data_IF_686242088380
#
_entry.id   IF_686242088380
#
_cell.length_a   1.000
_cell.length_b   1.000
_cell.length_c   1.000
_cell.angle_alpha   90.00
_cell.angle_beta   90.00
_cell.angle_gamma   90.00
#
_symmetry.space_group_name_H-M   'P 1'
#
loop_
_entity.id
_entity.type
_entity.pdbx_description
1 polymer ?
#
# COMPACT_ATOMS: atom_id res chain seq x y z
N UNK A 1 30.05 -95.49 9.35
CA UNK A 1 30.53 -94.16 8.34
C UNK A 1 29.49 -93.45 7.63
N UNK A 2 28.92 -92.17 8.17
CA UNK A 2 28.12 -91.37 7.32
C UNK A 2 28.43 -91.05 5.95
N UNK A 3 27.24 -91.57 4.81
CA UNK A 3 27.74 -90.91 3.56
C UNK A 3 27.74 -89.59 2.95
N UNK A 4 29.09 -89.81 2.96
CA UNK A 4 29.91 -88.31 2.54
C UNK A 4 29.09 -87.84 1.13
N UNK A 5 28.67 -88.70 0.52
CA UNK A 5 28.25 -88.47 -1.42
C UNK A 5 26.73 -88.23 -1.57
N UNK A 6 26.19 -88.00 -0.48
CA UNK A 6 24.63 -87.83 -0.41
C UNK A 6 25.03 -86.08 0.04
N UNK A 7 25.55 -85.42 0.57
CA UNK A 7 25.83 -84.29 1.18
C UNK A 7 26.30 -83.69 0.04
N UNK A 8 27.25 -83.63 -0.74
CA UNK A 8 28.23 -83.36 -2.08
C UNK A 8 26.86 -82.92 -3.31
N UNK A 9 26.28 -84.33 -3.50
CA UNK A 9 25.21 -84.23 -4.47
C UNK A 9 23.87 -82.78 -3.91
N UNK A 10 23.51 -82.89 -2.74
CA UNK A 10 22.84 -82.15 -2.17
C UNK A 10 23.26 -80.55 -2.66
N UNK A 11 24.71 -80.21 -2.02
CA UNK A 11 25.25 -78.82 -2.43
C UNK A 11 25.44 -78.55 -3.90
N UNK A 12 25.51 -79.21 -4.23
CA UNK A 12 25.68 -79.38 -6.13
C UNK A 12 24.06 -79.31 -6.77
N UNK A 13 23.14 -79.48 -5.83
CA UNK A 13 22.08 -79.26 -6.19
C UNK A 13 21.42 -77.67 -5.92
N UNK A 14 21.78 -77.50 -5.13
CA UNK A 14 21.47 -76.01 -4.38
C UNK A 14 22.36 -75.37 -5.14
N UNK A 15 23.54 -75.39 -5.48
CA UNK A 15 24.48 -74.88 -6.48
C UNK A 15 23.89 -74.25 -7.65
N UNK A 16 23.40 -75.35 -8.26
CA UNK A 16 22.32 -75.06 -10.14
C UNK A 16 21.42 -74.77 -9.59
N UNK A 17 20.72 -74.94 -8.84
CA UNK A 17 19.33 -73.90 -8.29
C UNK A 17 19.59 -72.67 -8.46
N UNK A 18 20.50 -72.36 -7.52
CA UNK A 18 20.84 -70.66 -6.71
C UNK A 18 21.63 -70.01 -8.08
N UNK A 19 22.09 -70.51 -9.18
CA UNK A 19 22.79 -70.24 -10.32
C UNK A 19 21.43 -69.82 -11.77
N UNK A 20 20.35 -70.96 -11.81
CA UNK A 20 19.45 -70.80 -12.68
C UNK A 20 18.82 -69.72 -11.60
N UNK A 21 18.41 -69.35 -10.66
CA UNK A 21 17.26 -68.23 -9.85
C UNK A 21 18.23 -66.79 -10.58
N UNK A 22 19.58 -67.00 -10.51
CA UNK A 22 20.71 -65.96 -10.61
C UNK A 22 20.37 -65.27 -12.39
N UNK A 23 20.59 -66.19 -13.08
CA UNK A 23 20.10 -66.24 -14.70
C UNK A 23 18.88 -66.15 -15.07
N UNK A 24 17.87 -66.00 -14.50
CA UNK A 24 16.39 -66.17 -14.44
C UNK A 24 16.05 -64.24 -14.02
N UNK A 25 16.81 -63.90 -12.96
CA UNK A 25 16.58 -62.71 -12.07
C UNK A 25 17.31 -61.37 -13.01
N UNK A 26 18.90 -62.15 -13.63
CA UNK A 26 19.40 -61.50 -14.73
C UNK A 26 18.66 -61.03 -16.15
N UNK A 27 18.33 -62.09 -16.77
CA UNK A 27 16.92 -61.71 -17.41
C UNK A 27 16.12 -61.13 -17.68
N UNK A 28 15.42 -60.67 -16.30
CA UNK A 28 13.99 -60.16 -16.00
C UNK A 28 14.48 -58.74 -15.77
N UNK A 29 15.52 -58.83 -14.90
CA UNK A 29 16.38 -57.11 -14.64
C UNK A 29 16.68 -56.52 -16.32
N UNK A 30 17.13 -57.79 -17.45
CA UNK A 30 17.46 -56.64 -18.84
C UNK A 30 16.26 -56.75 -19.58
N UNK A 31 15.13 -57.65 -19.67
CA UNK A 31 14.10 -57.37 -20.15
C UNK A 31 12.81 -56.44 -19.73
N UNK A 32 13.64 -55.85 -18.17
CA UNK A 32 12.68 -54.81 -18.02
C UNK A 32 13.51 -53.46 -18.33
N UNK A 33 15.01 -53.25 -18.36
CA UNK A 33 15.47 -52.65 -18.95
C UNK A 33 15.29 -52.28 -20.35
N UNK A 34 15.14 -53.10 -21.25
CA UNK A 34 14.65 -52.95 -22.24
C UNK A 34 12.91 -52.01 -22.53
N UNK A 35 12.31 -52.44 -21.47
CA UNK A 35 10.72 -52.14 -21.39
C UNK A 35 10.89 -50.71 -21.19
N UNK A 36 11.82 -50.71 -20.24
CA UNK A 36 11.97 -49.08 -19.95
C UNK A 36 12.95 -48.04 -21.07
N UNK A 37 13.56 -48.62 -22.02
CA UNK A 37 14.26 -48.14 -22.92
C UNK A 37 13.42 -47.88 -23.68
N UNK A 38 12.58 -48.32 -24.23
CA UNK A 38 11.08 -48.53 -25.29
C UNK A 38 10.23 -47.48 -25.17
N UNK A 39 9.83 -47.28 -23.20
CA UNK A 39 9.04 -46.20 -23.03
C UNK A 39 9.34 -44.80 -23.05
N UNK A 40 11.06 -45.02 -23.01
CA UNK A 40 11.89 -43.30 -22.64
C UNK A 40 11.58 -43.07 -24.38
N UNK A 41 12.51 -44.25 -25.61
CA UNK A 41 11.61 -44.08 -26.63
C UNK A 41 10.51 -43.32 -27.01
N UNK A 42 9.77 -44.18 -26.86
CA UNK A 42 8.15 -43.61 -27.18
C UNK A 42 7.61 -42.26 -26.32
N UNK A 43 8.18 -41.70 -24.74
CA UNK A 43 7.54 -40.46 -24.69
C UNK A 43 8.56 -39.42 -25.23
N UNK A 44 9.88 -39.82 -25.64
CA UNK A 44 10.25 -39.19 -27.03
C UNK A 44 9.97 -38.96 -28.34
N UNK A 45 9.62 -39.62 -28.94
CA UNK A 45 8.70 -39.71 -30.10
C UNK A 45 7.06 -38.46 -29.72
N UNK A 46 6.69 -38.93 -28.80
CA UNK A 46 5.37 -38.10 -28.43
C UNK A 46 5.63 -36.50 -28.13
N UNK A 47 6.63 -36.68 -27.27
CA UNK A 47 7.65 -35.03 -27.33
C UNK A 47 7.50 -34.07 -28.40
N UNK A 48 8.28 -34.90 -29.69
CA UNK A 48 8.20 -34.31 -30.93
C UNK A 48 7.32 -34.45 -31.89
N UNK A 49 6.49 -35.18 -32.19
CA UNK A 49 5.47 -34.76 -32.53
C UNK A 49 4.15 -33.89 -32.01
N UNK A 50 4.51 -33.76 -30.31
CA UNK A 50 3.31 -32.72 -30.00
C UNK A 50 4.47 -31.54 -29.97
N UNK A 51 5.60 -31.04 -30.11
CA UNK A 51 6.11 -30.01 -30.53
C UNK A 51 5.86 -29.68 -31.99
N UNK A 52 6.33 -30.62 -33.20
CA UNK A 52 5.50 -30.01 -34.30
C UNK A 52 4.08 -29.98 -34.48
N UNK A 53 3.45 -30.39 -33.52
CA UNK A 53 1.90 -30.09 -34.03
C UNK A 53 1.74 -28.48 -33.30
N UNK A 54 2.50 -28.15 -32.00
CA UNK A 54 2.12 -26.63 -31.67
C UNK A 54 2.51 -25.92 -32.79
N UNK A 55 4.25 -26.07 -33.60
CA UNK A 55 4.88 -25.29 -33.84
C UNK A 55 4.12 -24.81 -35.56
N UNK A 56 3.53 -25.77 -35.98
CA UNK A 56 2.09 -26.37 -37.17
C UNK A 56 1.11 -25.24 -36.69
N UNK A 57 0.51 -24.78 -36.12
CA UNK A 57 -0.86 -24.15 -35.53
C UNK A 57 -0.26 -23.28 -34.52
N UNK A 58 0.76 -22.70 -34.81
CA UNK A 58 1.34 -21.51 -33.78
C UNK A 58 1.28 -19.89 -34.88
N UNK A 59 0.76 -19.11 -34.98
CA UNK A 59 0.88 -18.02 -35.59
C UNK A 59 1.06 -16.97 -35.14
N UNK A 60 1.63 -17.31 -33.98
CA UNK A 60 2.05 -15.95 -33.62
C UNK A 60 1.11 -14.98 -32.33
N UNK A 61 0.33 -15.36 -32.32
CA UNK A 61 -1.37 -14.54 -32.05
C UNK A 61 -1.07 -15.10 -30.37
N UNK A 62 -1.64 -14.18 -29.54
CA UNK A 62 -1.69 -14.73 -28.60
C UNK A 62 -3.39 -15.49 -28.45
N UNK A 63 -3.14 -16.94 -27.59
CA UNK A 63 -4.38 -17.95 -28.27
C UNK A 63 -5.80 -17.36 -27.42
N UNK A 64 -6.63 -17.36 -27.98
CA UNK A 64 -8.09 -17.41 -27.62
C UNK A 64 -8.22 -17.63 -26.44
N UNK A 65 -9.15 -16.86 -25.35
CA UNK A 65 -9.67 -16.97 -24.34
C UNK A 65 -8.22 -16.61 -23.20
N UNK A 66 -7.31 -15.75 -23.32
CA UNK A 66 -6.24 -15.16 -22.72
C UNK A 66 -6.69 -13.46 -22.25
N UNK A 67 -6.75 -13.36 -21.36
CA UNK A 67 -6.89 -11.92 -20.96
C UNK A 67 -5.60 -11.60 -19.64
N UNK A 68 -5.41 -10.02 -19.75
CA UNK A 68 -4.44 -9.83 -19.25
C UNK A 68 -4.79 -8.47 -18.87
N UNK A 69 -4.72 -8.55 -17.04
CA UNK A 69 -5.49 -7.70 -16.30
C UNK A 69 -7.31 -7.68 -16.48
N UNK A 70 -7.66 -9.00 -16.63
CA UNK A 70 -9.52 -8.79 -17.64
C UNK A 70 -9.42 -8.51 -18.85
N UNK A 71 -8.49 -8.13 -18.93
CA UNK A 71 -8.19 -7.31 -20.74
C UNK A 71 -8.54 -8.09 -21.54
N UNK A 72 -9.05 -8.60 -22.29
CA UNK A 72 -9.54 -9.72 -23.24
C UNK A 72 -8.33 -9.12 -24.96
N UNK A 73 -7.46 -10.10 -24.92
CA UNK A 73 -6.45 -10.07 -25.78
C UNK A 73 -6.41 -11.33 -26.56
N UNK A 74 -7.09 -12.31 -26.92
CA UNK A 74 -7.32 -13.09 -27.61
C UNK A 74 -7.23 -12.52 -28.90
N UNK A 75 -6.35 -13.56 -29.77
CA UNK A 75 -6.08 -13.34 -31.06
C UNK A 75 -5.30 -12.32 -31.77
N UNK A 76 -4.42 -11.49 -30.54
CA UNK A 76 -4.21 -10.18 -30.82
C UNK A 76 -2.23 -10.50 -30.90
N UNK A 77 -1.56 -9.58 -31.94
CA UNK A 77 0.07 -9.93 -31.79
C UNK A 77 0.31 -9.30 -30.28
N UNK A 78 1.66 -9.33 -30.05
CA UNK A 78 2.43 -9.03 -28.72
C UNK A 78 1.71 -7.08 -28.75
N UNK A 79 2.29 -6.24 -30.08
CA UNK A 79 2.32 -5.00 -30.20
C UNK A 79 0.57 -4.92 -30.23
N UNK A 80 0.14 -5.49 -30.37
CA UNK A 80 -1.87 -4.70 -30.57
C UNK A 80 -2.54 -5.29 -29.06
N UNK A 81 -2.05 -5.93 -28.58
CA UNK A 81 -1.98 -6.68 -26.91
C UNK A 81 -1.68 -5.61 -26.18
N UNK A 82 -0.45 -4.65 -26.06
CA UNK A 82 0.50 -4.12 -25.15
C UNK A 82 -0.60 -2.59 -25.33
N UNK A 83 -0.91 -2.19 -27.05
CA UNK A 83 -1.58 -0.99 -27.00
C UNK A 83 -3.02 -0.97 -26.35
N UNK A 84 -3.70 -2.19 -26.60
CA UNK A 84 -4.98 -2.55 -25.68
C UNK A 84 -5.14 -2.25 -24.25
N UNK A 85 -4.18 -3.14 -23.84
CA UNK A 85 -4.26 -2.85 -22.35
C UNK A 85 -3.18 -1.64 -22.02
N UNK A 86 -2.68 -0.90 -22.38
CA UNK A 86 -2.44 0.42 -22.50
C UNK A 86 -3.82 1.58 -23.09
N UNK A 87 -4.88 0.86 -23.28
CA UNK A 87 -5.84 2.03 -23.62
C UNK A 87 -6.73 1.65 -22.34
N UNK A 88 -7.00 0.38 -21.81
CA UNK A 88 -7.79 0.41 -20.58
C UNK A 88 -7.40 1.28 -19.35
N UNK A 89 -5.78 0.96 -19.39
CA UNK A 89 -5.47 1.74 -18.00
C UNK A 89 -5.92 3.01 -17.81
N UNK A 90 -5.70 4.11 -19.37
CA UNK A 90 -5.83 5.09 -19.29
C UNK A 90 -7.28 5.25 -19.25
N UNK A 91 -8.11 4.52 -19.18
CA UNK A 91 -9.56 5.10 -18.34
C UNK A 91 -9.72 4.33 -17.46
N UNK A 92 -9.02 3.51 -16.54
CA UNK A 92 -9.20 3.18 -14.95
C UNK A 92 -9.36 4.32 -13.82
N UNK A 93 -9.38 5.39 -14.07
CA UNK A 93 -9.19 7.08 -13.33
C UNK A 93 -9.97 7.07 -12.17
N UNK A 94 -10.90 5.89 -12.14
CA UNK A 94 -12.29 6.26 -10.95
C UNK A 94 -12.34 5.34 -10.23
N UNK A 95 -10.87 4.58 -9.57
CA UNK A 95 -10.43 3.17 -8.56
C UNK A 95 -10.09 4.22 -7.31
N UNK A 96 -10.70 3.91 -6.12
CA UNK A 96 -10.91 4.60 -5.11
C UNK A 96 -10.58 3.56 -3.98
N UNK A 97 -9.19 3.86 -3.05
CA UNK A 97 -8.45 3.29 -1.66
C UNK A 97 -9.04 3.98 -0.77
N UNK A 98 -9.93 3.18 0.01
CA UNK A 98 -10.53 3.28 1.58
C UNK A 98 -9.47 2.92 2.60
N UNK A 99 -9.39 3.75 3.06
CA UNK A 99 -7.97 3.55 4.12
C UNK A 99 -8.64 3.48 5.36
N UNK A 100 -9.02 3.07 6.19
CA UNK A 100 -9.38 2.81 7.50
C UNK A 100 -8.42 2.91 8.57
N UNK A 101 -8.38 3.59 9.28
CA UNK A 101 -7.78 4.33 10.43
C UNK A 101 -8.60 3.71 11.67
N UNK A 102 -9.67 3.55 12.24
CA UNK A 102 -10.60 3.10 12.92
C UNK A 102 -11.63 2.60 12.75
N UNK A 103 -12.52 1.74 13.35
CA UNK A 103 -13.97 1.16 12.66
C UNK A 103 -14.85 2.07 12.75
N UNK A 104 -14.87 3.22 12.59
CA UNK A 104 -15.75 4.35 12.36
C UNK A 104 -15.15 5.90 11.48
N UNK A 105 -13.47 5.39 11.40
CA UNK A 105 -13.28 6.54 10.61
C UNK A 105 -12.13 6.09 9.67
N UNK A 106 -12.34 6.33 8.66
CA UNK A 106 -11.73 6.18 7.15
C UNK A 106 -11.64 7.32 6.17
N UNK A 107 -10.71 7.28 5.57
CA UNK A 107 -10.61 8.40 4.26
C UNK A 107 -10.33 7.78 2.73
N UNK A 108 -10.36 8.24 2.08
CA UNK A 108 -10.91 7.98 1.02
C UNK A 108 -9.42 8.27 -0.26
N UNK A 109 -8.59 7.84 -1.28
CA UNK A 109 -7.69 8.61 -1.97
C UNK A 109 -7.76 7.68 -4.21
N UNK A 110 -8.22 8.39 -4.56
CA UNK A 110 -7.83 7.47 -5.90
C UNK A 110 -6.45 7.53 -5.72
N UNK A 111 -7.06 6.05 -6.84
CA UNK A 111 -5.37 5.35 -7.14
C UNK A 111 -4.21 6.33 -7.77
N UNK A 112 -5.07 7.30 -8.88
CA UNK A 112 -4.39 8.37 -10.11
C UNK A 112 -3.34 8.87 -9.10
N UNK A 113 -3.86 9.74 -8.20
CA UNK A 113 -3.11 10.51 -7.10
C UNK A 113 -2.37 9.94 -5.98
N UNK A 114 -2.34 8.71 -5.54
CA UNK A 114 -1.26 7.97 -5.21
C UNK A 114 -0.32 7.31 -5.75
N UNK A 115 -0.62 7.88 -6.79
CA UNK A 115 0.49 8.01 -8.39
C UNK A 115 0.76 6.26 -8.66
N UNK A 116 -0.62 5.44 -8.63
CA UNK A 116 -0.83 4.60 -9.38
C UNK A 116 -0.35 4.02 -11.07
N UNK A 117 0.67 3.07 -11.01
CA UNK A 117 0.79 3.07 -12.61
C UNK A 117 1.28 1.56 -12.65
N UNK A 118 0.76 0.89 -13.80
CA UNK A 118 1.04 -0.71 -14.10
C UNK A 118 2.60 -0.69 -14.53
N UNK A 119 3.15 -1.87 -14.14
CA UNK A 119 4.47 -1.87 -14.28
C UNK A 119 4.67 -2.99 -15.26
N UNK A 120 5.19 -2.01 -16.31
CA UNK A 120 5.93 -2.77 -17.57
C UNK A 120 4.18 -3.94 -17.89
N UNK A 121 3.58 -3.51 -18.41
CA UNK A 121 2.51 -4.20 -19.16
C UNK A 121 3.00 -4.52 -20.22
N UNK A 122 4.07 -4.63 -20.85
CA UNK A 122 4.62 -5.45 -22.10
C UNK A 122 5.81 -6.98 -21.24
N UNK A 123 5.66 -7.04 -20.21
CA UNK A 123 6.00 -8.30 -19.53
C UNK A 123 4.88 -9.17 -19.49
N UNK A 124 3.20 -8.78 -18.99
CA UNK A 124 2.16 -9.24 -18.51
C UNK A 124 1.89 -9.98 -20.30
N UNK A 125 2.05 -9.02 -20.98
CA UNK A 125 1.16 -9.02 -23.14
C UNK A 125 2.34 -10.55 -23.17
N UNK A 126 3.71 -10.36 -22.74
CA UNK A 126 4.67 -11.36 -22.90
C UNK A 126 4.27 -12.72 -22.81
N UNK A 127 4.00 -12.83 -21.23
CA UNK A 127 3.67 -14.03 -20.61
C UNK A 127 2.52 -14.65 -21.23
N UNK A 128 1.56 -13.76 -21.95
CA UNK A 128 0.09 -14.17 -22.83
C UNK A 128 0.46 -14.78 -24.09
N UNK A 129 1.99 -13.85 -24.41
CA UNK A 129 2.38 -14.61 -25.88
C UNK A 129 2.69 -15.72 -25.71
N UNK A 130 3.33 -16.16 -24.59
CA UNK A 130 4.02 -17.40 -24.28
C UNK A 130 3.62 -18.81 -23.60
N UNK A 131 1.98 -18.10 -23.07
CA UNK A 131 1.22 -19.04 -22.83
C UNK A 131 0.26 -20.13 -23.68
N UNK A 132 1.10 -21.40 -22.89
CA UNK A 132 0.89 -22.52 -23.86
C UNK A 132 1.62 -22.57 -24.92
N UNK A 133 3.11 -22.12 -25.22
CA UNK A 133 3.47 -22.35 -26.16
C UNK A 133 5.09 -23.03 -25.18
N UNK A 134 5.61 -22.47 -24.57
CA UNK A 134 6.88 -22.98 -23.38
C UNK A 134 6.71 -23.74 -22.41
N UNK A 135 7.38 -24.94 -21.99
CA UNK A 135 7.14 -25.70 -20.91
C UNK A 135 7.14 -27.28 -21.46
N UNK A 136 6.52 -28.16 -20.83
CA UNK A 136 5.84 -29.39 -21.61
C UNK A 136 5.20 -28.82 -22.76
N UNK A 137 5.38 -29.98 -23.70
CA UNK A 137 4.46 -30.22 -24.84
C UNK A 137 3.37 -30.93 -24.67
N UNK A 138 3.29 -31.69 -23.59
CA UNK A 138 1.49 -32.63 -23.54
C UNK A 138 0.86 -31.26 -22.74
N UNK A 139 1.52 -30.52 -21.87
CA UNK A 139 0.25 -29.35 -21.56
C UNK A 139 0.40 -28.48 -22.38
N UNK A 140 1.41 -27.52 -23.06
CA UNK A 140 0.99 -26.89 -24.22
C UNK A 140 -0.25 -27.26 -25.09
N UNK A 141 0.35 -28.53 -26.09
CA UNK A 141 -0.94 -29.30 -26.63
C UNK A 141 -2.17 -28.94 -25.74
N UNK A 142 -2.68 -29.39 -24.85
CA UNK A 142 -3.64 -29.49 -23.95
C UNK A 142 -4.51 -27.86 -23.82
N UNK A 143 -3.53 -27.36 -23.70
CA UNK A 143 -3.87 -25.66 -23.71
C UNK A 143 -4.32 -25.24 -24.68
N UNK A 144 -3.11 -25.21 -26.07
CA UNK A 144 -4.09 -25.13 -28.02
C UNK A 144 -4.89 -25.80 -28.31
N UNK A 145 -5.33 -26.80 -27.58
CA UNK A 145 -6.78 -27.35 -28.32
C UNK A 145 -7.91 -27.20 -27.15
N UNK A 146 -7.76 -26.63 -26.08
CA UNK A 146 -8.59 -26.04 -25.00
C UNK A 146 -8.85 -24.55 -25.82
N UNK A 147 -7.99 -23.70 -26.11
CA UNK A 147 -8.09 -22.62 -26.66
C UNK A 147 -9.25 -22.18 -28.08
N UNK A 148 -8.57 -23.40 -29.32
CA UNK A 148 -9.44 -24.18 -30.42
C UNK A 148 -10.53 -24.15 -30.09
N UNK A 149 -10.95 -24.81 -28.99
CA UNK A 149 -12.38 -25.50 -28.66
C UNK A 149 -13.22 -24.00 -27.96
N UNK A 150 -12.49 -22.86 -28.02
CA UNK A 150 -13.46 -21.78 -27.09
C UNK A 150 -13.29 -22.75 -25.29
N UNK A 151 -13.03 -23.61 -24.85
CA UNK A 151 -12.56 -24.02 -23.34
C UNK A 151 -11.38 -23.05 -22.82
N UNK A 152 -10.46 -22.23 -23.27
CA UNK A 152 -9.45 -21.96 -22.23
C UNK A 152 -10.12 -20.17 -22.10
N UNK A 153 -9.79 -20.58 -20.58
CA UNK A 153 -10.02 -19.04 -19.46
C UNK A 153 -9.02 -18.94 -19.02
N UNK A 154 -8.12 -17.82 -19.19
CA UNK A 154 -6.74 -17.54 -18.28
C UNK A 154 -6.63 -15.94 -18.27
N UNK A 155 -6.29 -15.48 -17.02
CA UNK A 155 -5.91 -14.02 -16.83
C UNK A 155 -4.63 -14.00 -16.52
N UNK A 156 -3.89 -13.19 -16.67
CA UNK A 156 -2.74 -12.69 -16.66
C UNK A 156 -2.67 -11.40 -15.78
N UNK A 157 -2.02 -11.72 -13.97
CA UNK A 157 -2.40 -10.37 -13.70
C UNK A 157 -1.57 -9.40 -14.31
N UNK A 158 -1.89 -7.76 -14.06
CA UNK A 158 -1.08 -6.80 -14.17
C UNK A 158 -0.39 -6.77 -12.77
N UNK A 159 1.02 -6.20 -13.00
CA UNK A 159 2.00 -5.63 -12.09
C UNK A 159 1.23 -4.33 -11.58
N UNK A 160 1.31 -3.74 -11.00
CA UNK A 160 1.16 -2.37 -10.48
C UNK A 160 1.92 -2.05 -9.22
N UNK A 161 2.18 -0.83 -9.40
CA UNK A 161 3.51 0.16 -8.36
C UNK A 161 2.64 1.68 -8.01
N UNK A 162 3.35 2.15 -7.06
CA UNK A 162 3.16 3.33 -6.52
C UNK A 162 4.12 4.31 -6.66
N UNK A 163 4.45 5.70 -7.43
CA UNK A 163 5.53 6.28 -6.77
C UNK A 163 5.44 6.58 -5.18
N UNK A 164 6.37 6.72 -4.46
CA UNK A 164 6.37 6.77 -3.08
C UNK A 164 6.06 8.53 -2.16
N UNK A 165 6.84 9.36 -2.99
CA UNK A 165 6.53 11.10 -3.14
C UNK A 165 5.20 11.27 -3.31
N UNK A 166 5.00 10.51 -4.52
CA UNK A 166 3.53 10.85 -4.46
C UNK A 166 2.32 10.80 -3.95
N UNK A 167 2.47 9.04 -3.36
CA UNK A 167 1.61 8.79 -2.12
C UNK A 167 1.79 9.27 -0.77
N UNK A 168 3.05 9.42 -0.52
CA UNK A 168 3.09 9.97 0.60
C UNK A 168 2.58 11.12 1.25
N UNK A 169 2.55 12.10 0.02
CA UNK A 169 1.90 13.50 -0.11
C UNK A 169 0.51 13.45 0.01
N UNK A 170 -0.07 12.75 -0.94
CA UNK A 170 -1.54 12.21 -0.88
C UNK A 170 -1.95 11.79 0.14
N UNK A 171 -1.91 10.66 0.80
CA UNK A 171 -1.81 9.89 1.80
C UNK A 171 -1.67 11.14 3.27
N UNK A 172 -1.20 11.74 3.51
CA UNK A 172 -0.61 12.81 4.51
C UNK A 172 -1.39 14.15 4.21
N UNK A 173 -2.10 14.46 3.09
CA UNK A 173 -2.89 15.78 2.42
C UNK A 173 -4.95 14.88 2.91
N UNK A 174 -4.62 13.91 2.77
CA UNK A 174 -6.42 12.52 2.67
C UNK A 174 -6.73 12.03 4.14
N UNK A 175 -5.66 12.35 4.92
CA UNK A 175 -5.53 11.59 6.41
C UNK A 175 -6.30 12.46 7.00
N UNK A 176 -6.12 14.09 6.97
CA UNK A 176 -5.91 15.13 8.15
C UNK A 176 -7.23 14.76 8.62
N UNK A 177 -8.52 14.63 7.56
CA UNK A 177 -9.74 14.94 8.49
C UNK A 177 -9.83 13.79 9.30
N UNK A 178 -9.17 12.34 9.11
CA UNK A 178 -9.61 11.59 9.74
C UNK A 178 -9.10 10.98 11.34
N UNK A 179 -7.76 12.01 11.41
CA UNK A 179 -7.16 11.84 12.61
C UNK A 179 -7.51 12.52 13.59
N UNK A 180 -7.00 12.40 14.64
CA UNK A 180 -7.32 13.09 15.98
C UNK A 180 -6.14 14.00 15.95
N UNK A 181 -6.25 15.40 16.37
CA UNK A 181 -4.88 16.28 16.86
C UNK A 181 -5.03 16.16 17.99
N UNK A 182 -4.30 16.12 18.81
CA UNK A 182 -3.19 15.93 19.88
C UNK A 182 -4.13 17.65 20.78
N UNK A 183 -4.05 17.41 22.09
CA UNK A 183 -4.78 18.42 22.89
C UNK A 183 -3.51 18.70 24.05
N UNK A 184 -3.31 19.45 24.36
CA UNK A 184 -2.16 20.04 24.98
C UNK A 184 -3.03 20.29 26.55
N UNK A 185 -2.23 19.51 27.93
CA UNK A 185 -2.38 20.08 28.96
C UNK A 185 -2.74 21.60 28.77
N UNK A 186 -3.80 21.91 29.47
CA UNK A 186 -3.83 23.75 29.80
C UNK A 186 -4.62 24.02 31.16
N UNK A 187 -4.13 24.94 31.85
CA UNK A 187 -4.62 25.59 32.88
C UNK A 187 -6.38 26.07 32.99
N UNK A 188 -7.19 25.51 33.93
CA UNK A 188 -8.34 26.32 34.12
C UNK A 188 -8.69 26.80 35.32
N UNK A 189 -9.42 27.76 35.34
CA UNK A 189 -9.58 28.64 36.36
C UNK A 189 -11.14 28.27 36.34
N UNK A 190 -11.87 28.03 37.51
CA UNK A 190 -13.36 28.00 38.05
C UNK A 190 -13.84 29.37 38.84
N UNK A 191 -14.88 29.36 38.70
CA UNK A 191 -15.70 30.78 39.18
C UNK A 191 -15.30 31.50 40.86
N UNK A 192 -14.25 30.33 41.56
CA UNK A 192 -14.25 30.56 42.95
C UNK A 192 -12.40 31.25 42.48
N UNK A 193 -11.96 30.79 41.64
CA UNK A 193 -10.59 31.33 41.33
C UNK A 193 -9.58 30.23 41.31
N UNK A 194 -10.21 28.94 41.73
CA UNK A 194 -9.12 27.82 42.15
C UNK A 194 -8.72 27.41 40.39
N UNK A 195 -7.84 27.09 40.81
CA UNK A 195 -6.76 26.88 39.04
C UNK A 195 -6.59 25.30 39.32
N UNK A 196 -7.24 24.36 37.98
CA UNK A 196 -7.02 23.49 38.00
C UNK A 196 -6.28 22.99 36.50
N UNK A 197 -5.35 21.60 36.13
CA UNK A 197 -5.01 21.45 35.07
C UNK A 197 -5.59 20.26 34.81
N UNK A 198 -6.36 20.51 33.49
CA UNK A 198 -7.07 19.83 32.36
C UNK A 198 -5.68 18.68 31.78
N UNK A 199 -5.58 17.48 31.91
CA UNK A 199 -5.01 16.56 30.88
C UNK A 199 -4.40 16.24 29.89
N UNK A 200 -3.91 16.40 29.05
CA UNK A 200 -3.58 16.71 27.60
C UNK A 200 -3.95 15.10 27.52
N UNK A 201 -4.11 15.10 25.71
CA UNK A 201 -4.68 14.11 24.64
C UNK A 201 -3.71 14.04 23.95
N UNK A 202 -3.21 12.91 23.64
CA UNK A 202 -2.63 12.08 22.48
C UNK A 202 -3.74 12.62 21.02
N UNK A 203 -2.66 12.72 20.55
CA UNK A 203 -3.56 12.85 18.63
C UNK A 203 -3.00 11.56 18.41
N UNK A 204 -2.90 11.44 16.68
CA UNK A 204 -2.76 10.40 15.52
C UNK A 204 -1.81 11.21 14.94
N UNK A 205 -1.03 10.24 13.99
CA UNK A 205 -0.44 10.49 12.77
C UNK A 205 -0.13 9.47 11.75
N UNK A 206 -0.07 9.74 10.90
CA UNK A 206 -0.15 8.72 9.68
C UNK A 206 1.01 8.27 9.45
N UNK A 207 1.18 6.72 9.83
CA UNK A 207 2.84 6.45 9.78
C UNK A 207 2.79 6.18 8.21
N UNK A 208 2.65 6.80 7.23
CA UNK A 208 2.73 7.02 5.59
C UNK A 208 3.83 5.65 5.47
N UNK A 209 4.96 5.19 5.69
CA UNK A 209 5.80 4.51 4.69
C UNK A 209 5.01 2.79 5.20
N UNK A 210 4.40 2.33 6.85
CA UNK A 210 4.00 1.30 6.67
C UNK A 210 2.55 1.49 5.88
N UNK A 211 1.72 2.47 6.20
CA UNK A 211 0.80 2.57 4.89
C UNK A 211 1.09 2.50 3.73
N UNK A 212 2.26 2.86 2.81
CA UNK A 212 2.33 2.27 1.33
C UNK A 212 2.81 1.00 1.68
N UNK A 213 3.42 0.23 2.92
CA UNK A 213 3.66 -0.98 2.41
C UNK A 213 2.56 -1.69 2.47
N UNK A 214 1.47 -1.49 3.30
CA UNK A 214 0.17 -2.04 3.01
C UNK A 214 -0.23 -2.14 1.60
N UNK A 215 -0.40 -0.90 1.19
CA UNK A 215 -1.12 -0.78 -0.49
C UNK A 215 0.23 -1.57 -1.41
N UNK A 216 1.03 -1.56 -1.21
CA UNK A 216 2.10 -2.93 -1.81
C UNK A 216 2.07 -4.04 -1.81
N UNK A 217 1.42 -4.22 -0.70
CA UNK A 217 1.01 -5.76 -0.57
C UNK A 217 -0.21 -6.62 -1.33
N UNK A 218 -1.38 -5.49 -1.14
CA UNK A 218 -2.57 -5.51 -1.73
C UNK A 218 -2.23 -5.17 -3.55
N UNK A 219 -1.25 -4.41 -3.96
CA UNK A 219 -1.06 -4.47 -5.58
C UNK A 219 -0.37 -5.42 -5.52
N UNK A 220 0.07 -6.50 -5.00
CA UNK A 220 0.79 -8.22 -5.58
C UNK A 220 -0.29 -8.98 -5.93
N UNK A 221 -1.81 -8.64 -5.47
CA UNK A 221 -3.13 -9.33 -5.79
C UNK A 221 -4.12 -8.88 -6.14
N UNK A 222 -4.16 -7.14 -6.53
CA UNK A 222 -5.09 -6.46 -6.66
C UNK A 222 -5.55 -6.81 -7.84
N UNK A 223 -7.12 -6.72 -8.52
CA UNK A 223 -7.57 -7.27 -9.23
C UNK A 223 -8.38 -5.60 -10.36
N UNK A 224 -7.59 -4.70 -9.79
CA UNK A 224 -8.18 -3.13 -10.43
C UNK A 224 -9.24 -2.36 -9.86
N UNK A 225 -9.94 -3.03 -8.71
CA UNK A 225 -10.84 -2.77 -8.61
C UNK A 225 -10.95 -1.69 -7.04
N UNK A 226 -12.19 -1.27 -6.50
CA UNK A 226 -11.88 -0.28 -4.95
C UNK A 226 -11.96 -1.15 -3.86
N UNK A 227 -10.80 -0.70 -3.00
CA UNK A 227 -10.25 -1.58 -1.86
C UNK A 227 -10.20 -0.78 -0.76
N UNK A 228 -10.28 -1.84 0.36
CA UNK A 228 -9.91 -1.12 1.91
C UNK A 228 -8.66 -1.54 2.18
N UNK A 229 -7.99 -0.61 2.80
CA UNK A 229 -6.42 -0.73 3.03
C UNK A 229 -6.47 -0.01 4.89
N UNK A 230 -6.12 -0.70 5.80
CA UNK A 230 -6.02 -0.61 7.04
C UNK A 230 -4.75 0.13 7.06
N UNK A 231 -4.93 1.37 7.11
CA UNK A 231 -3.95 2.82 7.81
C UNK A 231 -2.97 2.46 8.92
N UNK A 232 -2.17 2.51 8.76
CA UNK A 232 -1.46 2.33 10.01
C UNK A 232 -0.88 3.65 10.83
N UNK A 233 -1.35 3.72 12.18
CA UNK A 233 -1.57 5.06 13.12
C UNK A 233 -0.40 4.90 13.53
N UNK A 234 0.76 6.08 14.13
CA UNK A 234 1.00 5.81 15.41
C UNK A 234 0.70 7.75 15.99
N UNK A 235 1.01 7.43 17.66
CA UNK A 235 0.54 8.29 18.82
C UNK A 235 1.23 9.66 17.74
N UNK A 236 1.04 10.64 18.02
CA UNK A 236 1.07 12.28 18.13
C UNK A 236 0.80 12.90 19.58
N UNK A 237 2.27 13.01 19.86
CA UNK A 237 1.87 13.53 21.40
C UNK A 237 1.90 15.04 21.57
N UNK A 238 0.98 15.12 22.84
CA UNK A 238 0.88 16.78 22.82
C UNK A 238 2.15 17.70 23.33
N UNK A 239 1.98 18.31 23.01
CA UNK A 239 3.52 19.23 23.15
C UNK A 239 3.83 19.80 24.61
N UNK A 240 2.46 20.03 25.41
CA UNK A 240 2.58 20.56 26.56
C UNK A 240 1.81 19.30 27.58
N UNK A 241 2.30 18.87 28.50
CA UNK A 241 1.42 18.04 29.28
C UNK A 241 1.18 18.47 31.05
N UNK A 242 0.65 17.70 31.74
CA UNK A 242 0.02 17.58 32.69
C UNK A 242 1.33 18.22 34.15
N UNK A 243 2.33 17.35 33.25
CA UNK A 243 3.24 17.18 34.38
C UNK A 243 4.04 18.34 34.32
N UNK A 244 4.21 19.19 33.22
CA UNK A 244 4.81 20.13 32.83
C UNK A 244 4.17 21.40 33.43
N UNK A 245 3.08 21.15 33.38
CA UNK A 245 2.11 22.73 34.14
C UNK A 245 1.83 22.49 35.89
N UNK A 246 2.33 21.35 36.32
CA UNK A 246 2.08 21.08 37.58
C UNK A 246 2.44 21.60 39.04
N UNK A 247 3.25 23.01 38.30
CA UNK A 247 3.50 24.11 39.60
C UNK A 247 2.65 25.01 39.03
N UNK A 248 1.97 25.22 38.06
CA UNK A 248 1.41 26.25 37.62
C UNK A 248 0.00 26.33 38.61
N UNK A 249 -0.24 26.84 40.19
CA UNK A 249 -1.00 27.13 41.27
C UNK A 249 -1.96 28.44 41.11
N UNK A 250 -1.42 29.32 40.40
CA UNK A 250 -2.35 30.13 40.68
C UNK A 250 -2.30 31.67 39.73
N UNK A 251 -3.87 31.90 39.33
CA UNK A 251 -3.59 33.41 38.83
C UNK A 251 -2.94 34.51 39.58
N UNK A 252 -1.56 34.80 38.33
CA UNK A 252 -0.93 35.61 38.86
C UNK A 252 -1.59 37.38 38.08
N UNK A 253 -2.32 37.34 37.36
CA UNK A 253 -2.75 38.39 36.39
C UNK A 253 -3.87 38.02 35.33
N UNK A 254 -4.88 38.91 35.24
CA UNK A 254 -5.87 38.68 34.44
C UNK A 254 -6.61 40.56 33.55
N UNK A 255 -6.70 40.44 32.08
CA UNK A 255 -6.93 41.69 31.42
C UNK A 255 -8.57 41.27 30.55
N UNK A 256 -8.96 42.16 30.14
CA UNK A 256 -10.19 41.70 29.35
C UNK A 256 -10.60 42.95 28.74
N UNK A 257 -10.05 42.82 27.02
CA UNK A 257 -10.54 44.19 26.22
C UNK A 257 -11.91 43.19 25.34
N UNK A 258 -12.62 44.88 25.06
CA UNK A 258 -13.98 43.71 24.04
C UNK A 258 -13.87 44.52 23.06
N UNK A 259 -14.16 43.93 21.93
CA UNK A 259 -14.20 44.28 20.26
C UNK A 259 -15.48 43.84 19.71
N UNK A 260 -15.70 44.60 18.79
CA UNK A 260 -17.23 44.13 17.72
C UNK A 260 -16.88 43.31 16.59
N UNK A 261 -17.99 42.37 16.88
CA UNK A 261 -17.77 41.24 16.14
C UNK A 261 -19.06 40.92 14.66
N UNK A 262 -19.71 42.01 14.75
CA UNK A 262 -19.64 42.58 13.15
C UNK A 262 -18.39 43.03 12.24
N UNK A 263 -17.68 43.70 12.99
CA UNK A 263 -16.21 43.76 11.70
C UNK A 263 -15.83 42.18 11.80
N UNK A 264 -16.29 41.27 10.73
CA UNK A 264 -15.95 40.15 10.81
C UNK A 264 -14.06 39.39 10.38
N UNK A 265 -13.47 40.14 9.58
CA UNK A 265 -12.18 40.23 9.42
C UNK A 265 -11.25 40.26 10.75
N UNK A 266 -11.84 41.47 11.51
CA UNK A 266 -11.06 42.08 12.36
C UNK A 266 -11.64 40.92 13.60
N UNK A 267 -12.49 40.52 14.01
CA UNK A 267 -12.71 39.43 14.73
C UNK A 267 -12.22 38.27 14.72
N UNK A 268 -11.89 37.84 14.10
CA UNK A 268 -11.30 36.46 13.43
C UNK A 268 -9.94 36.62 13.46
N UNK A 269 -9.27 37.96 13.09
CA UNK A 269 -7.73 38.18 13.72
C UNK A 269 -7.78 37.96 15.39
N UNK A 270 -8.54 39.01 15.73
CA UNK A 270 -8.10 38.45 17.21
C UNK A 270 -8.59 37.07 17.90
N UNK A 271 -9.34 36.48 17.21
CA UNK A 271 -9.45 35.28 17.50
C UNK A 271 -8.34 34.02 17.56
N UNK A 272 -7.48 34.82 16.08
CA UNK A 272 -6.53 33.71 15.25
C UNK A 272 -5.38 34.23 16.39
N UNK A 273 -4.92 35.50 16.55
CA UNK A 273 -3.91 36.05 17.37
C UNK A 273 -4.13 35.57 18.92
N UNK A 274 -5.17 35.62 19.75
CA UNK A 274 -5.84 34.87 20.92
C UNK A 274 -5.37 33.22 20.80
N UNK A 275 -5.46 32.60 20.02
CA UNK A 275 -5.00 31.41 19.46
C UNK A 275 -4.10 30.66 19.52
N UNK A 276 -2.89 31.84 19.16
CA UNK A 276 -1.76 31.54 19.10
C UNK A 276 -1.11 31.78 20.26
N UNK A 277 -1.18 32.59 21.05
CA UNK A 277 -0.82 32.81 22.15
C UNK A 277 -1.16 32.06 23.63
N UNK A 278 -2.58 30.91 23.34
CA UNK A 278 -2.73 30.50 24.19
C UNK A 278 -2.06 29.41 24.90
N UNK A 279 -1.83 28.97 25.69
CA UNK A 279 -1.38 27.86 26.23
C UNK A 279 0.39 27.77 26.36
N UNK A 280 1.40 29.20 25.95
CA UNK A 280 2.29 29.17 25.92
C UNK A 280 2.85 29.26 27.12
N UNK A 281 3.47 28.32 27.66
CA UNK A 281 4.84 28.09 29.00
C UNK A 281 6.02 28.44 28.71
N UNK A 282 6.11 29.47 29.78
CA UNK A 282 7.34 29.99 29.77
C UNK A 282 8.01 29.37 31.09
N UNK A 283 9.10 29.17 30.96
CA UNK A 283 10.10 28.80 32.41
C UNK A 283 10.93 29.76 32.77
N UNK A 284 11.03 29.92 34.08
CA UNK A 284 12.35 30.88 34.67
C UNK A 284 13.00 31.59 34.00
N UNK A 285 12.98 32.66 32.96
CA UNK A 285 14.02 33.61 32.54
C UNK A 285 13.92 33.29 30.83
N UNK A 286 13.08 32.89 30.67
CA UNK A 286 12.78 32.77 29.07
C UNK A 286 11.68 33.78 28.76
N UNK A 287 11.93 34.12 27.63
CA UNK A 287 11.18 35.28 27.06
C UNK A 287 10.64 34.73 25.64
N UNK A 288 9.38 34.91 25.04
CA UNK A 288 8.61 34.88 23.97
C UNK A 288 7.94 36.35 23.65
N UNK A 289 8.04 36.41 22.38
CA UNK A 289 7.58 37.79 21.25
C UNK A 289 6.40 36.97 21.26
N UNK A 290 5.25 37.93 21.46
CA UNK A 290 4.22 37.77 20.99
C UNK A 290 3.81 38.36 19.62
N UNK A 291 4.50 39.37 18.61
CA UNK A 291 4.23 39.11 17.34
C UNK A 291 4.88 37.68 17.04
N UNK A 292 6.26 37.24 17.12
CA UNK A 292 6.20 35.80 16.50
C UNK A 292 5.52 34.70 16.64
N UNK A 293 5.12 34.36 17.99
CA UNK A 293 4.10 33.76 18.07
C UNK A 293 2.79 34.10 17.34
N UNK A 294 2.59 35.38 16.72
CA UNK A 294 0.73 35.10 16.20
C UNK A 294 1.00 35.20 14.79
N UNK A 295 2.47 35.27 14.20
CA UNK A 295 2.96 34.94 12.81
C UNK A 295 2.86 33.64 12.22
N UNK A 296 3.13 33.42 11.03
CA UNK A 296 2.84 33.80 10.00
C UNK A 296 1.07 34.86 9.62
N UNK A 297 0.76 35.95 9.35
CA UNK A 297 -0.32 36.66 9.48
C UNK A 297 -0.58 36.04 7.61
N UNK A 298 -1.10 35.17 7.90
CA UNK A 298 -1.89 34.54 6.24
C UNK A 298 -3.04 33.54 6.68
N UNK A 299 -3.96 33.32 4.85
CA UNK A 299 -5.19 33.03 5.52
C UNK A 299 -5.28 31.53 6.41
N UNK A 300 -4.06 30.46 5.77
CA UNK A 300 -3.69 29.33 6.02
C UNK A 300 -3.72 29.26 7.64
N UNK A 301 -3.31 30.17 8.35
CA UNK A 301 -2.93 30.78 9.85
C UNK A 301 -4.72 31.09 10.32
N UNK A 302 -5.19 31.20 9.91
CA UNK A 302 -7.12 31.66 10.44
C UNK A 302 -7.02 33.13 10.11
N UNK A 303 -5.74 33.95 9.72
CA UNK A 303 -6.09 35.34 9.32
C UNK A 303 -6.75 36.03 8.09
N UNK A 304 -7.46 37.04 8.26
CA UNK A 304 -7.92 37.55 7.39
C UNK A 304 -7.67 39.20 6.77
N UNK A 305 -7.91 39.97 5.64
CA UNK A 305 -8.26 41.51 5.87
C UNK A 305 -8.61 42.04 6.76
N UNK A 306 -8.52 43.08 7.33
CA UNK A 306 -9.24 43.81 8.14
C UNK A 306 -8.64 45.45 8.33
N UNK A 307 -8.71 46.38 8.99
CA UNK A 307 -8.84 47.65 8.69
C UNK A 307 -6.85 47.85 9.78
N UNK A 308 -6.23 48.21 9.82
CA UNK A 308 -4.62 48.43 10.26
C UNK A 308 -4.51 49.74 10.22
N UNK A 309 -3.40 49.99 10.81
CA UNK A 309 -2.95 51.37 11.13
C UNK A 309 -1.69 51.50 10.27
N UNK A 310 -1.09 52.31 9.60
CA UNK A 310 -0.19 52.19 8.68
C UNK A 310 0.33 54.14 8.81
N UNK A 311 1.14 54.53 9.89
CA UNK A 311 1.56 55.70 10.06
C UNK A 311 0.21 56.06 10.56
N UNK A 312 -0.24 57.69 9.94
CA UNK A 312 -1.24 58.37 9.83
C UNK A 312 -3.03 58.01 8.73
N UNK A 313 -2.63 56.55 8.02
CA UNK A 313 -3.33 56.31 7.05
C UNK A 313 -4.13 54.94 7.80
N UNK A 314 -5.35 54.64 7.44
CA UNK A 314 -6.04 53.72 7.34
C UNK A 314 -5.81 52.52 6.34
N UNK A 315 -5.19 51.21 6.31
CA UNK A 315 -5.33 50.60 5.13
C UNK A 315 -5.81 49.46 5.99
N UNK A 316 -6.21 47.99 4.60
CA UNK A 316 -6.66 46.93 4.86
C UNK A 316 -5.39 46.30 4.38
N UNK A 317 -5.43 45.47 5.79
CA UNK A 317 -4.05 44.23 5.99
C UNK A 317 -4.13 43.04 6.49
N UNK A 318 -3.47 42.12 6.02
CA UNK A 318 -3.74 40.90 6.15
C UNK A 318 -3.33 40.76 7.98
N UNK A 319 -4.09 40.60 9.50
CA UNK A 319 -3.87 40.25 10.72
C UNK A 319 -4.13 41.85 11.10
N UNK A 320 -5.12 42.55 10.08
CA UNK A 320 -5.52 44.27 10.65
C UNK A 320 -6.66 44.00 11.91
N UNK A 321 -6.02 44.69 13.05
CA UNK A 321 -7.06 44.36 14.41
C UNK A 321 -5.96 44.14 15.53
N UNK A 322 -5.11 43.36 14.72
CA UNK A 322 -4.41 41.98 16.02
C UNK A 322 -3.54 42.66 17.24
N UNK A 323 -3.34 44.19 16.87
CA UNK A 323 -2.66 45.15 17.67
C UNK A 323 -3.43 45.16 19.68
N UNK A 324 -4.68 44.81 19.32
CA UNK A 324 -6.03 44.27 20.81
C UNK A 324 -5.44 43.41 21.40
N UNK A 325 -5.03 42.25 20.77
CA UNK A 325 -4.58 40.81 21.54
C UNK A 325 -3.13 41.22 22.08
N UNK A 326 -2.12 42.00 21.32
CA UNK A 326 -1.09 42.71 22.04
C UNK A 326 -1.37 43.40 23.25
N UNK A 327 -2.19 44.29 23.31
CA UNK A 327 -2.49 45.49 24.18
C UNK A 327 -3.44 45.01 25.61
N UNK A 328 -4.30 43.75 25.49
CA UNK A 328 -4.72 43.13 26.12
C UNK A 328 -3.50 41.50 27.27
N UNK A 329 -2.60 41.31 26.12
CA UNK A 329 -1.46 40.77 27.04
C UNK A 329 -1.03 41.72 28.01
N UNK A 330 -0.25 43.16 27.65
CA UNK A 330 0.29 43.50 27.94
C UNK A 330 -0.22 44.59 29.31
N UNK A 331 -1.67 44.67 29.49
CA UNK A 331 -2.45 44.97 30.72
C UNK A 331 -2.77 44.07 31.59
#
# INVERSE_FOLDING_TARGET
MPDKTKGYKMQQKKRKRRSRRIRRLQRDIYLLGIVLLLILIIMGVVQLILKSYIHRHDDGKILSGITVGGVDVSGQTKEEAVQTVQGVISQENNVVFTFKVADDRTFDVEANTLGLQVSHPEDSVQQAVDYGRKGNALKAYKIMKNAKRGKLTHDIPLQYTIDKNTAKTALETASVSALNEPQNACVTQDASGNVSIEKEKSGEVLNTNKTIENIKKLLKTWDGKNATIQAKIDENKAKVTAEELKDVTDLLGSSTTYYDVNDSGRAQNVESGAKHLNDILLQPGEEQSADEAMRPYTEENGYAEAASFSGNTVEQTMGGGICQVSTTLYQ
#
